data_IF_643042087966
#
_entry.id   IF_643042087966
#
_cell.length_a   1.000
_cell.length_b   1.000
_cell.length_c   1.000
_cell.angle_alpha   90.00
_cell.angle_beta   90.00
_cell.angle_gamma   90.00
#
_symmetry.space_group_name_H-M   'P 1'
#
loop_
_entity.id
_entity.type
_entity.pdbx_description
1 polymer ?
#
# COMPACT_ATOMS: atom_id res chain seq x y z
N UNK A 1 3.45 13.96 17.73
CA UNK A 1 4.30 13.13 16.89
C UNK A 1 3.12 12.12 16.32
N UNK A 2 3.23 11.73 15.21
CA UNK A 2 2.87 10.83 14.81
C UNK A 2 3.71 9.36 14.39
N UNK A 3 3.02 8.25 14.54
CA UNK A 3 3.47 6.86 14.59
C UNK A 3 4.11 6.65 12.88
N UNK A 4 5.06 6.07 13.32
CA UNK A 4 5.93 5.63 11.95
C UNK A 4 5.39 3.91 11.43
N UNK A 5 5.40 3.73 10.64
CA UNK A 5 5.18 2.36 9.83
C UNK A 5 5.84 1.65 8.84
N UNK A 6 5.96 0.36 8.88
CA UNK A 6 6.91 -0.13 7.89
C UNK A 6 5.86 -1.27 6.82
N UNK A 7 5.68 -0.76 5.79
CA UNK A 7 4.60 -1.19 4.68
C UNK A 7 5.52 -2.15 3.85
N UNK A 8 5.27 -3.17 3.69
CA UNK A 8 5.49 -4.11 2.15
C UNK A 8 4.28 -3.89 1.14
N UNK A 9 4.14 -2.99 0.21
CA UNK A 9 3.30 -2.76 -0.48
C UNK A 9 3.54 -4.24 -1.67
N UNK A 10 3.34 -5.10 -1.75
CA UNK A 10 3.40 -6.19 -2.45
C UNK A 10 2.81 -6.28 -3.43
N UNK A 11 3.14 -7.09 -4.89
CA UNK A 11 2.04 -7.43 -6.07
C UNK A 11 0.82 -8.04 -5.63
N UNK A 12 0.54 -8.90 -5.18
CA UNK A 12 -0.42 -9.53 -4.86
C UNK A 12 -0.92 -9.35 -3.46
N UNK A 13 -0.44 -9.33 -2.42
CA UNK A 13 -0.75 -8.89 -0.90
C UNK A 13 -0.04 -7.86 -0.89
N UNK A 14 -0.15 -7.24 0.55
CA UNK A 14 0.20 -5.89 0.97
C UNK A 14 0.24 -5.91 2.74
N UNK A 15 1.27 -5.89 3.59
CA UNK A 15 1.41 -5.74 5.33
C UNK A 15 1.86 -4.95 5.55
N UNK A 16 1.25 -3.74 6.66
CA UNK A 16 1.30 -2.78 7.44
C UNK A 16 1.96 -3.25 8.58
N UNK A 17 3.11 -2.77 9.24
CA UNK A 17 3.88 -3.25 10.60
C UNK A 17 4.02 -2.00 11.16
N UNK A 18 4.32 -2.21 12.88
CA UNK A 18 5.08 -0.93 13.47
C UNK A 18 5.80 -1.76 14.44
N UNK A 19 6.60 -0.64 15.47
CA UNK A 19 7.07 -1.41 16.90
C UNK A 19 6.71 -0.76 18.00
N UNK A 20 5.85 -1.88 18.30
CA UNK A 20 5.34 -1.66 19.86
C UNK A 20 6.40 -0.98 20.85
N UNK A 21 5.68 -0.80 22.02
CA UNK A 21 6.28 0.17 23.24
C UNK A 21 7.86 -0.92 23.90
N UNK A 22 8.16 -2.40 23.57
CA UNK A 22 8.90 -3.15 23.74
C UNK A 22 9.74 -3.41 22.81
N UNK A 23 9.64 -2.55 21.45
CA UNK A 23 10.88 -2.48 20.59
C UNK A 23 10.78 -3.83 19.51
N UNK A 24 9.62 -4.53 19.46
CA UNK A 24 8.87 -5.45 18.94
C UNK A 24 8.50 -5.01 17.60
N UNK A 25 8.87 -5.46 16.70
CA UNK A 25 8.24 -5.05 15.26
C UNK A 25 6.65 -6.03 15.28
N UNK A 26 5.74 -5.86 15.28
CA UNK A 26 4.47 -6.35 15.51
C UNK A 26 3.18 -6.09 13.78
N UNK A 27 3.19 -7.19 12.89
CA UNK A 27 2.34 -6.85 12.03
C UNK A 27 0.74 -6.39 12.75
N UNK A 28 0.27 -5.44 11.61
CA UNK A 28 -1.36 -5.02 12.03
C UNK A 28 -2.04 -5.62 11.39
N UNK A 29 -3.38 -5.95 12.15
CA UNK A 29 -4.33 -6.77 10.90
C UNK A 29 -5.04 -5.57 10.29
N UNK A 30 -5.73 -6.16 9.20
CA UNK A 30 -6.72 -5.17 8.47
C UNK A 30 -8.18 -5.57 9.52
N UNK A 31 -8.71 -4.34 8.48
CA UNK A 31 -10.19 -4.37 9.58
C UNK A 31 -11.21 -5.19 8.99
N UNK A 32 -10.53 -6.25 8.66
CA UNK A 32 -11.28 -7.67 8.86
C UNK A 32 -10.57 -9.31 9.93
N UNK A 33 -9.20 -8.33 10.28
CA UNK A 33 -8.88 -9.16 11.46
C UNK A 33 -7.70 -9.83 10.82
N UNK A 34 -7.11 -9.62 9.03
CA UNK A 34 -6.39 -10.44 8.69
C UNK A 34 -5.34 -10.23 8.67
N UNK A 35 -3.72 -10.26 8.82
CA UNK A 35 -2.33 -9.73 8.94
C UNK A 35 -2.02 -9.52 7.19
N UNK A 36 -2.43 -9.70 6.48
CA UNK A 36 -2.30 -9.50 4.84
C UNK A 36 -3.46 -9.13 4.62
N UNK A 37 -3.13 -7.66 3.35
CA UNK A 37 -4.03 -7.21 2.56
C UNK A 37 -4.23 -7.59 1.39
N UNK A 38 -5.29 -7.95 0.32
CA UNK A 38 -4.99 -8.24 -0.90
C UNK A 38 -4.79 -7.16 -1.52
N UNK A 39 -3.55 -6.45 -2.54
CA UNK A 39 -3.41 -5.79 -3.48
C UNK A 39 -3.86 -5.15 -4.61
N UNK A 40 -5.33 -5.42 -4.68
CA UNK A 40 -6.44 -5.22 -5.37
C UNK A 40 -7.37 -4.17 -5.29
N UNK A 41 -7.59 -3.34 -6.55
CA UNK A 41 -8.15 -1.95 -6.49
C UNK A 41 -9.34 -2.20 -7.73
N UNK A 42 -10.45 -1.82 -7.03
CA UNK A 42 -11.80 -2.11 -7.78
C UNK A 42 -12.33 -0.70 -7.75
N UNK A 43 -13.24 -0.16 -8.87
CA UNK A 43 -14.26 0.97 -8.92
C UNK A 43 -15.70 0.59 -8.99
N UNK A 44 -16.55 0.82 -8.31
CA UNK A 44 -17.92 0.08 -8.24
C UNK A 44 -18.43 1.28 -9.03
N UNK A 45 -19.70 0.72 -9.40
CA UNK A 45 -20.95 1.31 -9.90
C UNK A 45 -21.03 2.64 -9.89
N UNK A 46 -20.93 3.44 -8.87
CA UNK A 46 -21.27 4.16 -8.28
C UNK A 46 -19.78 5.42 -8.04
N UNK A 47 -19.18 5.02 -9.18
CA UNK A 47 -17.72 5.59 -8.48
C UNK A 47 -16.92 5.46 -7.38
N UNK A 48 -16.75 4.05 -6.57
CA UNK A 48 -16.61 4.81 -5.17
C UNK A 48 -15.15 3.20 -5.64
N UNK A 49 -13.81 3.39 -4.83
CA UNK A 49 -13.15 3.00 -4.84
C UNK A 49 -12.88 2.07 -3.40
N UNK A 50 -12.58 0.50 -4.08
CA UNK A 50 -12.17 -0.22 -3.32
C UNK A 50 -11.43 -1.35 -3.40
N UNK A 51 -10.89 -1.39 -2.12
CA UNK A 51 -9.15 -2.01 -2.07
C UNK A 51 -9.33 -2.90 -0.87
N UNK A 52 -8.54 -3.98 -1.28
CA UNK A 52 -8.79 -5.52 -0.42
C UNK A 52 -9.70 -6.20 -0.62
N UNK A 53 -10.03 -7.12 0.30
CA UNK A 53 -11.20 -8.03 0.16
C UNK A 53 -12.26 -7.50 -0.78
N UNK A 54 -12.63 -6.39 -0.48
CA UNK A 54 -13.77 -5.81 -0.68
C UNK A 54 -14.04 -5.56 -2.59
N UNK A 55 -12.63 -5.35 -2.95
CA UNK A 55 -11.83 -5.34 -4.25
C UNK A 55 -12.18 -6.74 -5.06
N UNK A 56 -11.85 -8.11 -4.53
CA UNK A 56 -11.60 -8.91 -4.84
C UNK A 56 -13.09 -10.11 -4.53
N UNK A 57 -13.87 -9.26 -4.11
CA UNK A 57 -15.25 -9.60 -3.99
C UNK A 57 -15.95 -9.16 -5.23
N UNK A 58 -15.98 -7.83 -5.38
CA UNK A 58 -16.29 -7.09 -6.36
C UNK A 58 -15.68 -7.77 -7.71
N UNK A 59 -14.39 -7.75 -7.86
CA UNK A 59 -13.91 -8.93 -9.19
C UNK A 59 -14.84 -10.25 -9.33
N UNK A 60 -15.89 -10.73 -8.81
CA UNK A 60 -16.56 -11.90 -8.99
C UNK A 60 -17.36 -11.58 -9.72
N UNK A 61 -18.20 -10.55 -10.10
CA UNK A 61 -19.44 -10.01 -10.52
C UNK A 61 -18.89 -8.50 -11.52
N UNK A 62 -17.66 -8.26 -11.98
CA UNK A 62 -17.42 -6.83 -12.36
C UNK A 62 -15.51 -7.10 -12.67
N UNK A 63 -15.66 -7.28 -13.67
CA UNK A 63 -14.05 -7.58 -14.74
C UNK A 63 -13.27 -5.96 -13.96
N UNK A 64 -14.07 -4.97 -14.00
CA UNK A 64 -13.03 -3.47 -13.91
C UNK A 64 -12.14 -3.84 -12.39
N UNK A 65 -11.65 -4.78 -12.10
CA UNK A 65 -10.69 -4.88 -10.95
C UNK A 65 -9.37 -4.83 -11.30
N UNK A 66 -8.13 -4.03 -10.76
CA UNK A 66 -7.24 -3.76 -11.10
C UNK A 66 -5.94 -4.51 -10.21
N UNK A 67 -5.60 -6.15 -10.58
CA UNK A 67 -4.49 -6.40 -9.80
C UNK A 67 -3.06 -5.93 -9.83
N UNK A 68 -1.89 -6.61 -9.92
CA UNK A 68 -0.80 -6.48 -9.84
C UNK A 68 -0.13 -5.06 -10.72
N UNK A 69 -0.38 -4.12 -9.92
CA UNK A 69 0.01 -2.51 -10.03
C UNK A 69 1.38 -2.61 -9.88
N UNK A 70 1.92 -3.02 -9.06
CA UNK A 70 3.25 -2.53 -8.85
C UNK A 70 4.15 -3.08 -9.92
N UNK A 71 3.64 -3.90 -10.94
CA UNK A 71 4.38 -4.67 -12.33
C UNK A 71 4.49 -3.25 -12.69
N UNK A 72 3.53 -2.24 -13.11
CA UNK A 72 3.27 -1.38 -14.00
C UNK A 72 4.16 0.00 -13.18
N UNK A 73 4.86 0.03 -12.25
CA UNK A 73 5.43 1.46 -11.29
C UNK A 73 6.56 1.80 -12.80
N UNK A 74 7.14 1.15 -13.63
CA UNK A 74 8.37 1.89 -14.51
C UNK A 74 7.50 2.85 -15.31
N UNK A 75 6.44 3.09 -15.72
CA UNK A 75 5.26 3.91 -16.03
C UNK A 75 4.34 4.35 -14.97
N UNK A 76 4.62 4.54 -13.67
CA UNK A 76 4.11 4.84 -12.80
C UNK A 76 3.29 5.80 -12.58
N UNK A 77 3.51 6.90 -13.79
CA UNK A 77 2.73 8.17 -13.72
C UNK A 77 1.73 8.51 -14.54
N UNK A 78 1.77 7.39 -15.94
CA UNK A 78 1.22 7.33 -16.90
C UNK A 78 -0.44 6.84 -16.64
N UNK A 79 -1.53 8.11 -16.82
CA UNK A 79 -2.88 7.31 -16.87
C UNK A 79 -3.63 6.21 -17.63
N UNK A 80 -2.52 4.82 -17.48
CA UNK A 80 -2.94 3.58 -17.98
C UNK A 80 -4.07 2.67 -17.65
N UNK A 81 -5.10 3.65 -16.47
CA UNK A 81 -6.34 2.49 -16.40
C UNK A 81 -7.10 3.48 -16.45
N UNK A 82 -8.37 2.93 -17.42
CA UNK A 82 -9.12 3.81 -17.64
C UNK A 82 -10.84 3.20 -16.90
N UNK A 83 -11.60 3.85 -16.88
CA UNK A 83 -12.85 4.10 -15.68
C UNK A 83 -13.45 4.68 -16.57
N UNK A 84 -15.07 4.49 -16.44
CA UNK A 84 -16.21 4.92 -17.17
C UNK A 84 -16.04 7.04 -17.08
N UNK A 85 -15.33 7.32 -16.25
CA UNK A 85 -15.45 8.93 -15.71
C UNK A 85 -13.96 9.69 -15.52
N UNK A 86 -13.13 8.88 -15.25
CA UNK A 86 -11.80 9.16 -15.18
C UNK A 86 -10.72 8.16 -15.71
N UNK A 87 -9.06 8.80 -15.67
CA UNK A 87 -8.42 7.71 -15.73
C UNK A 87 -7.41 7.34 -14.38
N UNK A 88 -6.60 6.25 -13.94
CA UNK A 88 -5.51 6.99 -13.00
C UNK A 88 -4.42 5.77 -13.38
N UNK A 89 -3.32 6.61 -13.13
CA UNK A 89 -1.68 5.80 -12.65
C UNK A 89 -1.71 5.11 -11.86
N UNK A 90 -0.42 4.27 -12.00
CA UNK A 90 -0.19 3.11 -11.16
C UNK A 90 -0.27 3.84 -10.06
N UNK A 91 0.46 4.68 -9.87
CA UNK A 91 0.81 5.94 -8.45
C UNK A 91 -0.44 5.89 -7.71
N UNK A 92 -1.25 6.52 -8.34
CA UNK A 92 -2.99 6.64 -7.57
C UNK A 92 -3.63 5.40 -7.26
N UNK A 93 -3.34 4.24 -8.00
CA UNK A 93 -3.94 3.03 -7.67
C UNK A 93 -3.27 2.65 -6.53
N UNK A 94 -1.93 2.59 -6.28
CA UNK A 94 -1.40 2.22 -5.31
C UNK A 94 -1.07 3.24 -4.10
N UNK A 95 -1.57 4.13 -4.11
CA UNK A 95 -2.10 5.47 -3.11
C UNK A 95 -3.42 5.03 -2.63
N UNK A 96 -4.33 4.01 -3.33
CA UNK A 96 -5.18 4.04 -2.23
C UNK A 96 -5.49 2.62 -1.94
N UNK A 97 -4.37 1.94 -2.56
CA UNK A 97 -4.16 0.71 -1.07
C UNK A 97 -3.26 1.18 -0.16
N UNK A 98 -2.40 2.17 -0.14
CA UNK A 98 -1.14 2.64 0.88
C UNK A 98 -2.24 3.14 1.89
N UNK A 99 -3.10 4.25 1.49
CA UNK A 99 -4.80 4.54 2.09
C UNK A 99 -5.26 3.80 3.24
N UNK A 100 -5.46 2.61 2.21
CA UNK A 100 -6.63 1.34 2.97
C UNK A 100 -5.39 1.04 4.52
N UNK A 101 -4.25 0.66 3.89
CA UNK A 101 -3.76 0.32 4.81
C UNK A 101 -3.25 0.78 6.10
N UNK A 102 -3.33 2.38 5.60
CA UNK A 102 -2.96 3.17 6.73
C UNK A 102 -4.02 3.52 7.32
N UNK A 103 -5.33 3.80 6.90
CA UNK A 103 -6.61 3.95 7.64
C UNK A 103 -7.37 2.30 8.35
N UNK A 104 -6.67 1.52 8.13
CA UNK A 104 -7.27 -0.12 9.07
C UNK A 104 -6.04 -0.18 10.11
N UNK A 105 -4.97 0.65 10.00
CA UNK A 105 -3.72 0.55 11.10
C UNK A 105 -3.86 1.66 12.26
N UNK A 106 -4.35 2.77 11.54
CA UNK A 106 -5.04 3.86 12.61
C UNK A 106 -6.56 3.33 13.89
N UNK A 107 -7.20 2.66 12.75
CA UNK A 107 -8.40 2.11 13.58
C UNK A 107 -7.78 1.20 14.37
N UNK A 108 -7.04 0.29 14.19
CA UNK A 108 -6.48 -0.97 15.27
C UNK A 108 -5.65 -0.34 16.49
N UNK A 109 -4.64 1.02 16.06
CA UNK A 109 -3.85 1.27 16.80
C UNK A 109 -4.90 2.38 17.60
N UNK A 110 -5.56 2.84 17.37
CA UNK A 110 -6.16 4.50 17.68
C UNK A 110 -5.11 5.41 17.58
N UNK A 111 -4.56 5.58 16.67
CA UNK A 111 -3.41 6.53 16.66
C UNK A 111 -3.22 7.03 15.23
N UNK A 112 -3.11 8.20 15.22
CA UNK A 112 -2.68 9.05 13.52
C UNK A 112 -1.15 8.09 13.58
N UNK A 113 -1.35 7.95 11.69
CA UNK A 113 0.44 7.63 11.13
C UNK A 113 0.26 8.63 10.44
N UNK A 114 1.34 8.86 10.53
CA UNK A 114 2.17 10.09 9.46
C UNK A 114 3.01 9.75 8.86
N UNK A 115 4.54 8.70 8.78
CA UNK A 115 5.34 8.44 8.09
C UNK A 115 5.23 6.81 7.74
N UNK A 116 6.32 6.41 7.11
CA UNK A 116 6.06 5.13 6.41
C UNK A 116 7.91 4.86 6.05
N UNK A 117 8.10 3.82 6.40
CA UNK A 117 8.97 3.71 5.04
C UNK A 117 8.30 1.79 4.65
N UNK A 118 8.45 2.03 2.91
CA UNK A 118 8.02 1.50 2.49
C UNK A 118 9.14 0.39 1.62
N UNK A 119 8.82 -0.89 1.10
CA UNK A 119 9.59 -2.04 0.95
C UNK A 119 9.85 -2.19 -0.59
N UNK A 120 10.78 -2.07 -1.26
CA UNK A 120 10.41 -2.61 -3.13
C UNK A 120 11.93 -3.62 -3.58
N UNK A 121 11.30 -4.21 -4.38
CA UNK A 121 12.29 -5.44 -4.79
C UNK A 121 13.53 -4.58 -5.04
N UNK A 122 14.55 -5.42 -4.81
CA UNK A 122 16.00 -4.89 -4.99
C UNK A 122 16.00 -4.34 -6.38
N UNK A 123 15.61 -5.35 -7.61
CA UNK A 123 15.86 -4.93 -9.59
C UNK A 123 14.94 -3.75 -9.17
N UNK A 124 13.63 -2.94 -8.26
CA UNK A 124 13.56 -1.94 -9.09
C UNK A 124 14.62 -0.63 -9.08
N UNK A 125 14.53 -0.13 -10.45
CA UNK A 125 15.47 1.42 -10.33
C UNK A 125 14.47 2.81 -9.81
N UNK A 126 15.60 3.78 -10.47
CA UNK A 126 15.17 4.91 -9.69
C UNK A 126 13.81 5.42 -9.67
N UNK A 127 13.41 5.59 -11.03
CA UNK A 127 11.63 5.61 -11.10
C UNK A 127 10.99 5.09 -10.73
N UNK A 128 11.03 3.56 -10.80
CA UNK A 128 9.58 3.01 -9.96
C UNK A 128 9.80 3.39 -8.29
N UNK A 129 10.98 3.46 -7.93
CA UNK A 129 11.85 3.96 -6.15
C UNK A 129 11.11 5.06 -5.96
N UNK A 130 10.77 6.29 -6.96
CA UNK A 130 10.12 7.54 -7.02
C UNK A 130 8.72 7.49 -7.11
N UNK A 131 8.43 6.30 -7.78
CA UNK A 131 7.00 6.67 -8.01
C UNK A 131 5.93 5.60 -6.99
N UNK A 132 6.88 4.54 -6.38
CA UNK A 132 6.93 4.02 -5.08
C UNK A 132 6.55 5.38 -3.68
N UNK A 133 7.18 5.93 -3.90
CA UNK A 133 7.26 7.39 -2.96
C UNK A 133 6.38 7.96 -2.84
N UNK A 134 6.06 8.48 -4.50
CA UNK A 134 5.26 9.43 -4.86
C UNK A 134 3.58 9.09 -4.38
N UNK A 135 3.28 7.25 -4.90
CA UNK A 135 2.15 6.82 -3.80
C UNK A 135 1.68 7.41 -2.51
N UNK A 136 3.10 6.68 -1.34
CA UNK A 136 3.05 6.99 -0.36
C UNK A 136 2.67 8.43 -0.12
N UNK A 137 3.16 9.60 -0.34
CA UNK A 137 3.21 10.90 -0.25
C UNK A 137 1.17 11.18 -0.67
N UNK A 138 1.11 10.83 -2.03
CA UNK A 138 -0.51 10.57 -2.18
C UNK A 138 -0.81 10.40 -1.15
N UNK A 139 -0.68 8.90 -0.55
CA UNK A 139 -1.68 8.27 0.66
C UNK A 139 -1.63 9.02 1.93
N UNK A 140 -1.30 10.00 2.38
CA UNK A 140 -0.92 11.68 3.24
C UNK A 140 0.60 10.45 4.19
N UNK A 141 1.16 9.65 3.82
CA UNK A 141 2.45 9.72 4.39
C UNK A 141 3.66 10.14 4.24
N UNK A 142 4.16 10.15 5.50
CA UNK A 142 6.04 11.60 4.78
C UNK A 142 7.07 10.13 4.54
N UNK A 143 7.16 10.08 3.50
CA UNK A 143 8.13 8.65 3.47
C UNK A 143 9.34 8.83 3.24
N UNK A 144 9.48 8.46 4.95
CA UNK A 144 11.59 8.30 5.56
C UNK A 144 12.01 7.66 4.71
N UNK A 145 11.70 6.57 4.30
CA UNK A 145 12.98 5.36 3.53
C UNK A 145 12.31 4.64 2.58
N UNK A 146 12.93 4.31 1.22
CA UNK A 146 12.72 3.20 0.07
C UNK A 146 13.50 2.59 0.51
N UNK A 147 13.30 0.98 1.00
CA UNK A 147 14.36 0.00 1.14
C UNK A 147 13.65 -1.13 0.68
N UNK A 148 15.02 -2.02 0.21
CA UNK A 148 14.98 -2.98 -0.84
C UNK A 148 14.08 -4.37 0.47
N UNK A 149 13.20 -4.78 -0.42
CA UNK A 149 12.57 -6.24 0.26
C UNK A 149 13.46 -7.01 0.51
N UNK A 150 13.90 -8.14 1.72
CA UNK A 150 14.79 -8.36 1.96
C UNK A 150 14.51 -10.66 1.80
N UNK A 151 15.58 -10.60 1.11
CA UNK A 151 15.48 -11.95 0.37
C UNK A 151 14.74 -12.91 1.15
N UNK A 152 14.52 -13.23 2.49
CA UNK A 152 13.95 -13.52 3.22
C UNK A 152 12.90 -13.40 4.36
N UNK A 153 11.85 -13.26 4.16
CA UNK A 153 10.70 -13.04 4.41
C UNK A 153 10.24 -12.97 6.00
N UNK A 154 11.24 -11.69 7.17
CA UNK A 154 11.17 -11.80 8.06
C UNK A 154 11.82 -9.90 7.84
N UNK A 155 10.70 -9.10 7.80
CA UNK A 155 11.10 -7.45 7.70
C UNK A 155 10.84 -7.30 9.45
N UNK A 156 12.38 -7.27 9.94
CA UNK A 156 11.88 -6.23 11.19
C UNK A 156 12.66 -4.78 10.72
N UNK A 157 11.73 -4.06 10.62
CA UNK A 157 11.85 -2.77 10.47
C UNK A 157 12.22 -2.18 11.97
N UNK A 158 13.52 -1.68 12.11
CA UNK A 158 13.58 -1.02 13.18
C UNK A 158 13.83 0.42 12.77
N UNK A 159 12.89 1.65 12.77
CA UNK A 159 13.36 2.96 12.94
C UNK A 159 14.39 3.06 14.06
N UNK A 160 15.50 3.52 13.32
CA UNK A 160 16.77 4.00 13.98
C UNK A 160 16.35 5.21 13.77
N UNK A 161 16.74 5.92 15.25
CA UNK A 161 16.33 7.43 15.41
C UNK A 161 17.02 8.10 15.04
#
# INVERSE_FOLDING_TARGET
MGLAVGIDLGSTFSVISYVNSDGVAEVIPNSQGDKITPSVFAVDDLNNFLVGSLAVEYETTNPNSIRLVKRKMSNGFDKCYSFSNFNLSPVEISAEILKKLKLDAEEYLNQSITQAVITVPAYFNHDQRQATKAAGELAGLSVLRIINEPIISTVVIIPQI
#
